data_IF_825425957738
#
_entry.id   IF_825425957738
#
_cell.length_a   1.000
_cell.length_b   1.000
_cell.length_c   1.000
_cell.angle_alpha   90.00
_cell.angle_beta   90.00
_cell.angle_gamma   90.00
#
_symmetry.space_group_name_H-M   'P 1'
#
loop_
_entity.id
_entity.type
_entity.pdbx_description
1 polymer ?
#
# COMPACT_ATOMS: atom_id res chain seq x y z
N UNK A 1 -1.61 5.24 20.22
CA UNK A 1 -1.99 5.94 19.01
C UNK A 1 -0.18 6.26 18.00
N UNK A 2 0.23 5.61 17.24
CA UNK A 2 1.19 6.37 16.49
C UNK A 2 0.69 7.50 15.69
N UNK A 3 1.19 8.58 15.79
CA UNK A 3 1.49 9.93 15.81
C UNK A 3 1.32 9.67 13.52
N UNK A 4 0.62 9.80 13.06
CA UNK A 4 0.51 10.58 11.85
C UNK A 4 1.46 11.51 11.30
N UNK A 5 2.63 10.61 10.87
CA UNK A 5 3.97 11.56 10.31
C UNK A 5 3.81 13.22 9.60
N UNK A 6 4.04 14.13 9.72
CA UNK A 6 4.17 15.29 8.99
C UNK A 6 4.90 15.06 7.53
N UNK A 7 3.90 15.79 6.51
CA UNK A 7 4.73 15.91 5.33
C UNK A 7 6.27 16.39 5.13
N UNK A 8 6.69 15.53 4.53
CA UNK A 8 8.54 15.94 4.39
C UNK A 8 8.81 17.13 3.19
N UNK A 9 8.12 17.10 2.22
CA UNK A 9 8.47 18.39 1.72
C UNK A 9 8.21 19.84 2.11
N UNK A 10 9.55 20.69 1.51
CA UNK A 10 10.04 21.46 1.97
C UNK A 10 8.87 22.53 2.07
N UNK A 11 8.50 22.95 3.29
CA UNK A 11 7.27 23.70 3.43
C UNK A 11 5.81 22.96 3.61
N UNK A 12 5.35 22.13 3.70
CA UNK A 12 4.18 21.49 4.00
C UNK A 12 4.14 21.05 5.36
N UNK A 13 3.14 21.61 5.71
CA UNK A 13 2.94 21.12 7.58
C UNK A 13 1.77 20.72 7.44
N UNK A 14 1.42 19.86 6.04
CA UNK A 14 0.05 18.66 6.22
C UNK A 14 0.62 17.21 6.96
N UNK A 15 -0.21 17.05 7.80
CA UNK A 15 -0.29 15.27 7.73
C UNK A 15 0.25 14.49 6.55
N UNK A 16 1.35 13.63 6.66
CA UNK A 16 1.58 13.07 5.49
C UNK A 16 0.76 11.79 5.67
N UNK A 17 -0.38 11.65 4.86
CA UNK A 17 -1.00 10.21 4.35
C UNK A 17 -0.61 9.77 3.38
N UNK A 18 -0.05 8.16 3.56
CA UNK A 18 0.39 7.21 2.31
C UNK A 18 -1.39 6.61 2.58
N UNK A 19 -2.34 6.67 2.44
CA UNK A 19 -3.53 6.08 2.03
C UNK A 19 -4.21 6.47 0.92
N UNK A 20 -5.40 5.17 0.61
CA UNK A 20 -6.07 5.59 -0.63
C UNK A 20 -7.22 5.93 -0.44
N UNK A 21 -7.89 6.98 -0.93
CA UNK A 21 -9.21 7.26 -0.65
C UNK A 21 -9.94 6.69 -0.17
N UNK A 22 -10.24 5.58 -0.20
CA UNK A 22 -11.50 4.49 -0.23
C UNK A 22 -10.81 3.90 1.07
N UNK A 23 -9.81 3.59 1.65
CA UNK A 23 -9.44 3.27 3.29
C UNK A 23 -9.48 4.39 3.88
N UNK A 24 -8.95 5.74 3.86
CA UNK A 24 -9.01 6.86 4.64
C UNK A 24 -11.05 7.11 4.82
N UNK A 25 -12.13 6.66 3.89
CA UNK A 25 -13.46 6.46 4.08
C UNK A 25 -13.79 5.32 4.76
N UNK A 26 -13.15 4.58 4.77
CA UNK A 26 -13.64 3.14 5.62
C UNK A 26 -13.12 2.90 6.50
N UNK A 27 -12.01 4.12 7.58
CA UNK A 27 -11.46 3.91 8.81
C UNK A 27 -9.99 3.07 8.76
N UNK A 28 -9.84 2.95 7.86
CA UNK A 28 -8.48 1.84 7.76
C UNK A 28 -7.59 2.69 8.04
N UNK A 29 -6.27 2.00 9.41
CA UNK A 29 -5.09 2.30 10.15
C UNK A 29 -3.45 2.23 9.36
N UNK A 30 -3.68 1.66 7.93
CA UNK A 30 -2.77 0.96 7.54
C UNK A 30 -2.04 2.12 6.34
N UNK A 31 -0.98 2.39 6.10
CA UNK A 31 0.22 3.39 5.23
C UNK A 31 0.16 2.79 3.78
N UNK A 32 -0.76 1.44 3.02
CA UNK A 32 -1.22 1.38 2.03
C UNK A 32 -1.70 -0.32 2.17
N UNK A 33 -2.12 -0.65 0.78
CA UNK A 33 -2.64 -2.04 0.81
C UNK A 33 -1.88 -2.84 0.30
N UNK A 34 -1.68 -4.31 1.24
CA UNK A 34 -0.51 -5.30 0.59
C UNK A 34 -1.39 -6.30 0.50
N UNK A 35 -2.18 -6.78 -0.60
CA UNK A 35 -3.46 -7.45 -1.49
C UNK A 35 -2.47 -8.94 -1.48
N UNK A 36 -2.80 -9.56 -0.74
CA UNK A 36 -1.77 -10.99 -1.39
C UNK A 36 -2.84 -12.57 -1.81
N UNK A 37 -2.32 -12.76 -3.21
CA UNK A 37 -3.07 -14.50 -3.75
C UNK A 37 -4.46 -13.52 -3.96
N UNK A 38 -5.52 -14.47 -3.49
CA UNK A 38 -7.01 -14.19 -3.54
C UNK A 38 -7.35 -12.70 -3.08
N UNK A 39 -6.89 -12.30 -2.43
CA UNK A 39 -6.96 -10.75 -2.11
C UNK A 39 -7.22 -9.88 -3.35
N UNK A 40 -8.46 -9.33 -3.47
CA UNK A 40 -8.30 -8.63 -4.40
C UNK A 40 -7.59 -7.17 -4.01
N UNK A 41 -7.74 -6.29 -3.37
CA UNK A 41 -7.51 -4.92 -3.31
C UNK A 41 -7.85 -4.89 -1.50
N UNK A 42 -7.40 -3.63 -1.55
CA UNK A 42 -7.52 -3.52 -0.17
C UNK A 42 -7.20 -3.97 1.18
N UNK A 43 -6.06 -5.27 0.71
CA UNK A 43 -5.35 -6.09 2.36
C UNK A 43 -4.96 -5.34 2.93
N UNK A 44 -4.75 -5.46 4.26
CA UNK A 44 -4.44 -4.69 5.52
C UNK A 44 -3.39 -5.49 5.79
N UNK A 45 -2.03 -4.25 6.09
CA UNK A 45 -0.73 -5.47 6.08
C UNK A 45 -0.74 -5.55 7.75
N UNK A 46 -0.34 -6.90 7.75
CA UNK A 46 -0.15 -7.63 9.04
C UNK A 46 1.16 -7.94 9.53
N UNK A 47 0.94 -8.92 10.28
CA UNK A 47 2.35 -9.67 10.96
C UNK A 47 2.55 -11.08 9.65
N UNK A 48 1.63 -11.56 8.50
CA UNK A 48 2.25 -12.44 7.84
C UNK A 48 3.23 -12.74 7.24
N UNK A 49 4.28 -14.03 6.97
CA UNK A 49 5.53 -13.57 6.38
C UNK A 49 4.58 -13.81 4.92
N UNK A 50 5.52 -13.39 3.84
CA UNK A 50 5.24 -13.53 2.47
C UNK A 50 6.31 -14.73 2.10
N UNK A 51 5.68 -15.88 1.45
CA UNK A 51 5.96 -16.58 0.89
C UNK A 51 6.68 -17.15 -0.23
N UNK A 52 7.09 -18.14 -0.84
CA UNK A 52 7.71 -18.51 -1.65
C UNK A 52 6.86 -18.77 -2.70
N UNK A 53 6.51 -17.99 -3.71
CA UNK A 53 5.22 -18.81 -4.63
C UNK A 53 3.95 -17.43 -4.29
N UNK A 54 3.94 -16.39 -3.15
CA UNK A 54 2.92 -15.69 -2.93
C UNK A 54 3.15 -14.35 -4.67
N UNK A 55 1.98 -13.79 -4.67
CA UNK A 55 1.80 -13.00 -5.48
C UNK A 55 0.89 -11.74 -4.55
N UNK A 56 1.54 -11.02 -4.40
CA UNK A 56 1.36 -9.80 -3.30
C UNK A 56 1.40 -8.06 -4.56
N UNK A 57 -0.03 -7.78 -4.67
CA UNK A 57 -0.09 -6.23 -5.25
C UNK A 57 0.21 -5.31 -4.02
N UNK A 58 1.16 -3.91 -4.06
CA UNK A 58 1.21 -3.32 -3.56
C UNK A 58 0.83 -1.98 -4.37
N UNK A 59 -0.10 -1.54 -3.17
CA UNK A 59 -1.16 -0.08 -3.63
C UNK A 59 -0.58 0.95 -2.52
N UNK A 60 0.03 2.35 -3.20
CA UNK A 60 0.38 3.62 -2.95
C UNK A 60 -0.98 4.58 -3.54
N UNK A 61 -1.37 4.95 -2.71
CA UNK A 61 -1.67 6.66 -2.77
C UNK A 61 -0.64 7.57 -1.61
N UNK A 62 -0.26 8.87 -2.55
CA UNK A 62 0.11 10.26 -1.99
C UNK A 62 -0.65 11.25 -1.73
N UNK A 63 -0.39 11.92 -0.59
CA UNK A 63 -1.66 13.12 -1.19
C UNK A 63 -0.35 14.19 -0.80
N UNK A 64 -0.89 14.99 -1.66
CA UNK A 64 0.66 16.17 -2.16
C UNK A 64 -0.26 17.41 -2.73
N UNK A 65 0.23 18.69 -2.11
CA UNK A 65 -0.15 19.87 -2.36
C UNK A 65 -2.21 19.88 -3.02
N UNK A 66 -2.96 19.03 -2.41
CA UNK A 66 -4.23 19.08 -2.45
C UNK A 66 -4.41 17.95 -3.70
N UNK A 67 -3.51 17.36 -3.87
CA UNK A 67 -3.78 15.73 -5.18
C UNK A 67 -3.68 14.93 -4.75
N UNK A 68 -4.53 13.44 -4.96
CA UNK A 68 -3.96 12.25 -4.70
C UNK A 68 -3.31 11.66 -6.27
N UNK A 69 -2.08 10.88 -5.61
CA UNK A 69 -1.34 10.38 -6.73
C UNK A 69 -1.41 8.97 -6.51
N UNK A 70 -1.80 7.98 -7.41
CA UNK A 70 -2.55 6.69 -6.79
C UNK A 70 -1.96 5.81 -7.79
N UNK A 71 -1.40 4.67 -7.31
CA UNK A 71 -0.26 3.23 -8.36
C UNK A 71 -0.07 2.15 -7.51
N UNK A 72 -0.29 1.08 -8.36
CA UNK A 72 -0.13 -0.03 -8.02
C UNK A 72 0.53 -1.17 -8.65
N UNK A 73 1.28 -2.13 -8.16
CA UNK A 73 1.77 -2.96 -8.74
C UNK A 73 2.04 -4.18 -8.28
N UNK A 74 1.47 -5.15 -8.95
CA UNK A 74 1.74 -7.14 -8.53
C UNK A 74 3.18 -7.35 -8.71
N UNK A 75 3.77 -8.22 -7.45
CA UNK A 75 5.19 -8.80 -7.60
C UNK A 75 5.00 -10.59 -6.87
N UNK A 76 5.58 -10.47 -7.54
CA UNK A 76 5.77 -12.33 -7.68
C UNK A 76 6.71 -12.27 -6.26
N UNK A 77 7.05 -13.58 -5.72
CA UNK A 77 7.74 -13.73 -4.64
C UNK A 77 8.35 -15.06 -5.17
N UNK A 78 8.61 -15.26 -6.09
CA UNK A 78 9.39 -16.62 -6.68
C UNK A 78 11.01 -16.71 -6.09
N UNK A 79 11.15 -17.70 -6.04
CA UNK A 79 12.86 -17.65 -6.34
C UNK A 79 13.35 -18.31 -7.31
N UNK A 80 12.49 -19.17 -7.71
CA UNK A 80 12.22 -19.85 -9.66
C UNK A 80 11.29 -19.55 -10.17
N UNK A 81 11.56 -18.92 -11.72
CA UNK A 81 10.26 -19.02 -12.30
C UNK A 81 9.43 -19.81 -12.71
N UNK A 82 8.53 -19.96 -12.13
CA UNK A 82 7.11 -20.89 -12.80
C UNK A 82 6.60 -19.89 -13.67
N UNK A 83 5.60 -19.90 -14.51
CA UNK A 83 4.62 -20.16 -15.17
C UNK A 83 3.76 -18.97 -14.64
N UNK A 84 3.94 -17.82 -13.97
CA UNK A 84 3.74 -17.01 -13.14
C UNK A 84 3.79 -15.72 -14.53
N UNK A 85 2.42 -15.11 -14.90
CA UNK A 85 2.37 -13.71 -16.15
C UNK A 85 1.56 -12.62 -15.72
N UNK A 86 2.58 -11.93 -15.17
CA UNK A 86 1.58 -10.60 -14.18
C UNK A 86 1.02 -10.11 -15.47
#
# INVERSE_FOLDING_TARGET
MASLGSCETPGCTNNAKLQCPTCIKLGIQASCCTSVNEVICHGIPDTRPLKDGDLCNVDITVYHNGFHGDLNETFSLETLARNIRI
#
